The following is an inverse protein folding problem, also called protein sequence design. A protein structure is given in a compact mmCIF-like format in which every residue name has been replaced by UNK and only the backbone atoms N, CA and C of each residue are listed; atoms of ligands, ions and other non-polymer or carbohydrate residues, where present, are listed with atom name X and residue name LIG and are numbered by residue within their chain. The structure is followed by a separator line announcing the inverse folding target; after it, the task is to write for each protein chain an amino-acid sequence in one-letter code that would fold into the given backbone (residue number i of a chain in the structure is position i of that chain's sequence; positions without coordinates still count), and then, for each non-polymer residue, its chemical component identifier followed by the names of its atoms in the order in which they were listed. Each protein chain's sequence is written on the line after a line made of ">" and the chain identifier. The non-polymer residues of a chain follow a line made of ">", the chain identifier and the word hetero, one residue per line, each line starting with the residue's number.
data_IF_800767192163
#
_entry.id   IF_800767192163
#
_cell.length_a   1.000
_cell.length_b   1.000
_cell.length_c   1.000
_cell.angle_alpha   90.00
_cell.angle_beta   90.00
_cell.angle_gamma   90.00
#
_symmetry.space_group_name_H-M   'P 1'
#
loop_
_entity.id
_entity.type
_entity.pdbx_description
1 polymer ?
#
# COMPACT_ATOMS: atom_id res chain seq x y z
N UNK A 1 -30.33 -13.30 -13.82
CA UNK A 1 -30.10 -11.87 -14.26
C UNK A 1 -30.53 -10.97 -13.22
N UNK A 2 -29.34 -10.83 -11.89
CA UNK A 2 -29.65 -9.60 -11.38
C UNK A 2 -28.36 -8.95 -11.75
N UNK A 3 -28.84 -7.00 -11.68
CA UNK A 3 -27.48 -6.31 -12.44
C UNK A 3 -26.74 -6.13 -11.00
N UNK A 4 -25.32 -6.41 -11.66
CA UNK A 4 -24.65 -5.99 -10.59
C UNK A 4 -24.08 -4.72 -10.39
N UNK A 5 -24.82 -3.89 -9.65
CA UNK A 5 -24.77 -2.41 -9.56
C UNK A 5 -23.49 -2.49 -9.03
N UNK A 6 -22.78 -1.43 -9.66
CA UNK A 6 -20.85 -1.12 -9.14
C UNK A 6 -21.09 0.19 -8.30
N UNK A 7 -20.74 0.34 -7.66
CA UNK A 7 -20.92 1.86 -6.55
C UNK A 7 -19.64 2.45 -6.45
N UNK A 8 -19.08 3.27 -6.84
CA UNK A 8 -18.26 4.59 -6.68
C UNK A 8 -18.41 4.87 -5.54
N UNK A 9 -17.06 5.37 -4.61
CA UNK A 9 -16.99 6.09 -3.23
C UNK A 9 -17.15 7.74 -3.57
N UNK A 10 -17.81 7.70 -2.17
CA UNK A 10 -18.87 9.15 -2.11
C UNK A 10 -17.25 10.52 -1.74
N UNK A 11 -17.18 11.73 -2.86
CA UNK A 11 -16.09 12.13 -3.28
C UNK A 11 -16.16 13.45 -2.21
N UNK A 12 -14.94 13.77 -1.35
CA UNK A 12 -15.08 14.94 -0.67
C UNK A 12 -14.66 15.90 -1.31
N UNK A 13 -15.58 16.69 -1.90
CA UNK A 13 -14.64 18.15 -2.42
C UNK A 13 -14.44 18.90 -1.99
N UNK A 14 -12.95 19.56 -2.26
CA UNK A 14 -11.74 20.03 -1.97
C UNK A 14 -11.97 21.10 -3.15
N UNK A 15 -11.87 22.47 -2.75
CA UNK A 15 -11.68 23.60 -3.77
C UNK A 15 -10.25 24.12 -3.83
N UNK A 16 -9.54 24.25 -4.29
CA UNK A 16 -8.60 25.19 -3.71
C UNK A 16 -8.00 25.36 -5.53
N UNK A 17 -8.32 27.07 -5.38
CA UNK A 17 -7.45 27.51 -7.05
C UNK A 17 -5.64 27.82 -7.11
N UNK A 18 -4.64 27.07 -7.96
CA UNK A 18 -3.42 27.40 -7.48
C UNK A 18 -3.43 27.88 -9.00
N UNK A 19 -2.58 29.22 -9.29
CA UNK A 19 -2.05 30.32 -9.87
C UNK A 19 -0.89 29.58 -10.32
N UNK A 20 -0.51 29.69 -11.53
CA UNK A 20 0.82 29.61 -12.46
C UNK A 20 1.42 30.68 -12.13
N UNK A 21 2.66 29.93 -11.45
CA UNK A 21 4.21 31.19 -11.21
C UNK A 21 5.26 30.35 -11.81
N UNK A 22 5.98 31.10 -12.93
CA UNK A 22 7.03 30.50 -13.97
C UNK A 22 8.27 31.20 -12.81
N UNK A 23 9.47 30.36 -12.60
CA UNK A 23 10.84 30.56 -12.11
C UNK A 23 11.74 29.50 -12.81
N UNK A 24 12.22 30.01 -13.99
CA UNK A 24 13.55 30.12 -13.92
C UNK A 24 14.71 29.25 -13.41
N UNK A 25 15.79 29.10 -14.23
CA UNK A 25 16.84 28.12 -14.10
C UNK A 25 17.46 28.51 -13.55
N UNK A 26 18.25 27.74 -13.28
CA UNK A 26 19.72 28.22 -12.26
C UNK A 26 20.21 26.66 -12.39
N UNK A 27 21.91 27.00 -12.92
CA UNK A 27 22.60 25.86 -13.03
C UNK A 27 23.11 24.95 -12.32
N UNK A 28 23.72 23.59 -13.22
CA UNK A 28 23.65 22.04 -12.64
C UNK A 28 24.90 22.12 -11.99
N UNK A 29 25.14 21.43 -10.46
CA UNK A 29 26.30 21.08 -10.17
C UNK A 29 26.38 19.23 -9.92
N UNK A 30 27.15 19.03 -10.66
CA UNK A 30 27.68 17.51 -10.73
C UNK A 30 27.29 17.00 -9.76
N UNK A 31 26.62 15.24 -10.49
CA UNK A 31 26.32 14.27 -9.63
C UNK A 31 27.41 13.63 -9.48
N UNK A 32 28.07 12.95 -7.89
CA UNK A 32 28.82 11.68 -7.49
C UNK A 32 28.29 10.44 -8.33
N UNK A 33 28.72 9.41 -8.38
CA UNK A 33 28.38 7.97 -9.40
C UNK A 33 27.96 7.29 -8.50
N UNK A 34 26.52 7.35 -8.86
CA UNK A 34 25.69 6.00 -8.26
C UNK A 34 26.78 4.72 -8.25
N UNK A 35 26.56 3.95 -6.89
CA UNK A 35 26.66 2.45 -7.20
C UNK A 35 25.63 1.62 -7.97
N UNK A 36 26.54 1.33 -8.96
CA UNK A 36 25.53 0.70 -9.99
C UNK A 36 24.44 -0.39 -9.51
N UNK A 37 24.08 -0.43 -9.42
CA UNK A 37 22.68 -0.90 -9.90
C UNK A 37 23.04 -1.59 -11.37
N UNK A 38 23.12 -3.19 -11.77
CA UNK A 38 23.58 -3.47 -12.66
C UNK A 38 22.34 -3.76 -13.33
N UNK A 39 22.30 -2.53 -14.01
CA UNK A 39 20.81 -2.33 -15.09
C UNK A 39 20.82 -2.98 -16.15
N UNK A 40 21.60 -4.11 -16.67
CA UNK A 40 22.00 -4.95 -17.78
C UNK A 40 21.01 -5.91 -17.40
N UNK A 41 21.31 -6.40 -16.02
CA UNK A 41 20.22 -7.82 -15.05
C UNK A 41 18.95 -7.42 -15.25
N UNK A 42 18.31 -6.13 -15.23
CA UNK A 42 17.36 -6.35 -15.05
C UNK A 42 16.20 -5.34 -16.65
N UNK A 43 15.79 -6.73 -17.47
CA UNK A 43 15.64 -6.78 -18.63
C UNK A 43 13.82 -6.00 -18.67
N UNK A 44 13.94 -4.90 -17.89
CA UNK A 44 12.52 -3.71 -18.08
C UNK A 44 13.16 -2.84 -19.27
N UNK A 45 12.35 -2.92 -20.82
CA UNK A 45 12.87 -2.57 -21.58
C UNK A 45 12.71 -0.74 -21.50
N UNK A 46 13.13 -0.10 -20.23
CA UNK A 46 13.05 1.50 -19.79
C UNK A 46 14.39 1.74 -20.52
N UNK A 47 14.19 2.83 -21.61
CA UNK A 47 15.22 3.75 -22.11
C UNK A 47 15.20 4.39 -21.26
N UNK A 48 16.45 5.08 -21.65
CA UNK A 48 17.25 5.75 -20.24
C UNK A 48 16.47 7.15 -19.93
N UNK A 49 15.97 7.69 -20.97
CA UNK A 49 14.55 8.44 -20.89
C UNK A 49 13.16 7.94 -19.91
N UNK A 50 13.39 7.30 -20.34
CA UNK A 50 11.63 6.53 -19.45
C UNK A 50 12.81 6.66 -17.76
N UNK A 51 14.01 6.10 -17.32
CA UNK A 51 14.10 6.13 -16.23
C UNK A 51 14.11 7.39 -15.78
N UNK A 52 15.51 8.15 -16.32
CA UNK A 52 15.18 9.70 -15.24
C UNK A 52 13.67 10.21 -15.23
N UNK A 53 12.73 9.75 -15.94
CA UNK A 53 11.49 10.71 -15.86
C UNK A 53 11.02 9.72 -14.34
N UNK A 54 11.44 8.84 -14.38
CA UNK A 54 10.83 7.78 -12.85
C UNK A 54 11.68 8.22 -12.01
N UNK A 55 12.99 8.82 -12.07
CA UNK A 55 13.62 9.13 -10.82
C UNK A 55 12.84 10.66 -10.61
N UNK A 56 12.39 11.44 -11.37
CA UNK A 56 11.38 12.75 -11.53
C UNK A 56 10.62 12.68 -10.53
N UNK A 57 9.94 11.64 -10.97
CA UNK A 57 8.43 11.43 -10.15
C UNK A 57 8.55 10.59 -8.56
N UNK A 58 9.55 9.62 -8.71
CA UNK A 58 10.07 9.26 -7.24
C UNK A 58 10.09 10.32 -6.46
N UNK A 59 11.07 11.56 -6.86
CA UNK A 59 11.91 13.06 -6.32
C UNK A 59 10.37 13.59 -6.17
N UNK A 60 9.42 14.02 -6.74
CA UNK A 60 8.59 14.88 -6.57
C UNK A 60 7.82 14.08 -5.46
N UNK A 61 7.26 13.11 -5.62
CA UNK A 61 6.49 12.14 -4.57
C UNK A 61 7.01 12.29 -3.38
N UNK A 62 8.51 12.23 -2.80
CA UNK A 62 8.81 11.63 -1.82
C UNK A 62 8.63 13.67 -0.97
N UNK A 63 9.03 14.64 -1.98
CA UNK A 63 9.37 16.06 -1.40
C UNK A 63 7.73 16.29 -0.79
N UNK A 64 6.52 15.74 -1.54
CA UNK A 64 5.23 15.65 -1.32
C UNK A 64 4.65 15.86 0.13
N UNK A 65 5.11 14.85 0.49
CA UNK A 65 5.18 13.79 2.20
C UNK A 65 5.76 14.98 3.16
N UNK A 66 6.11 16.65 2.92
CA UNK A 66 6.13 17.42 3.67
C UNK A 66 5.01 18.42 3.75
N UNK A 67 4.46 17.89 3.09
CA UNK A 67 3.01 18.68 3.07
C UNK A 67 2.08 17.68 3.08
N UNK A 68 1.77 16.95 3.89
CA UNK A 68 0.96 16.09 4.37
C UNK A 68 0.80 16.62 5.51
N UNK A 69 -0.74 16.26 5.88
CA UNK A 69 -1.37 16.54 6.62
C UNK A 69 -1.73 15.53 8.03
N UNK A 70 -2.25 14.21 7.15
CA UNK A 70 -2.19 13.06 8.04
C UNK A 70 -1.38 11.99 7.82
N UNK A 71 -1.12 11.30 8.76
CA UNK A 71 -0.42 9.97 9.09
C UNK A 71 -0.49 9.02 8.23
N UNK A 72 -1.64 8.90 7.77
CA UNK A 72 -2.60 7.59 6.88
C UNK A 72 -1.88 7.82 5.22
N UNK A 73 -2.62 9.12 5.06
CA UNK A 73 -2.30 9.91 3.67
C UNK A 73 -0.95 9.47 3.14
N UNK A 74 0.35 9.95 4.47
CA UNK A 74 1.71 10.09 3.71
C UNK A 74 2.33 8.16 4.28
N UNK A 75 1.39 7.12 4.92
CA UNK A 75 1.45 5.77 4.21
C UNK A 75 1.24 5.24 2.99
N UNK A 76 -0.08 6.19 2.53
CA UNK A 76 -0.34 5.36 1.26
C UNK A 76 0.09 5.95 0.16
N UNK A 77 0.96 7.28 0.00
CA UNK A 77 1.51 8.41 -0.57
C UNK A 77 2.96 7.17 -0.97
N UNK A 78 3.72 7.06 0.51
CA UNK A 78 4.74 6.09 0.53
C UNK A 78 4.08 4.63 0.05
N UNK A 79 3.69 4.33 0.35
CA UNK A 79 3.09 2.54 -0.15
C UNK A 79 2.95 2.58 -2.00
N UNK A 80 2.31 3.92 -2.50
CA UNK A 80 2.10 4.33 -3.81
C UNK A 80 3.73 3.78 -4.79
N UNK A 81 4.70 4.20 -4.18
CA UNK A 81 5.91 4.06 -4.85
C UNK A 81 6.13 2.14 -4.34
N UNK A 82 6.29 1.88 -3.65
CA UNK A 82 6.34 0.40 -2.96
C UNK A 82 5.40 -0.41 -3.82
N UNK A 83 4.23 -0.19 -3.93
CA UNK A 83 3.41 -1.19 -5.10
C UNK A 83 4.00 -1.09 -6.24
N UNK A 84 5.00 -0.08 -6.96
CA UNK A 84 5.61 -0.58 -8.42
C UNK A 84 6.55 -1.97 -8.49
N UNK A 85 6.48 -2.54 -7.28
CA UNK A 85 6.93 -3.91 -7.36
C UNK A 85 6.15 -5.15 -7.08
N UNK A 86 4.95 -4.76 -7.09
CA UNK A 86 3.71 -5.71 -6.92
C UNK A 86 3.79 -6.80 -8.01
N UNK A 87 3.26 -8.04 -7.69
CA UNK A 87 3.29 -9.01 -8.39
C UNK A 87 4.87 -9.81 -8.31
N UNK A 88 5.81 -8.79 -8.02
CA UNK A 88 7.22 -9.17 -8.52
C UNK A 88 8.03 -9.25 -7.19
N UNK A 89 7.88 -10.07 -6.15
CA UNK A 89 8.69 -9.96 -4.72
C UNK A 89 9.92 -9.68 -4.92
N UNK A 90 10.66 -10.50 -5.70
CA UNK A 90 12.50 -10.51 -5.97
C UNK A 90 12.80 -9.23 -6.03
N UNK A 91 11.94 -8.29 -6.41
CA UNK A 91 12.07 -6.83 -6.48
C UNK A 91 11.88 -5.61 -5.00
N UNK A 92 11.39 -6.65 -4.47
CA UNK A 92 10.93 -5.24 -2.81
C UNK A 92 11.86 -4.77 -2.56
N UNK A 93 13.15 -5.52 -2.00
CA UNK A 93 14.10 -5.65 -1.58
C UNK A 93 15.35 -4.63 -2.26
N UNK A 94 15.67 -4.61 -3.20
CA UNK A 94 15.75 -3.68 -4.16
C UNK A 94 15.64 -2.38 -4.66
N UNK A 95 14.13 -2.41 -4.76
CA UNK A 95 13.54 -0.78 -4.88
C UNK A 95 13.02 -0.15 -3.74
N UNK A 96 12.98 -1.01 -2.67
CA UNK A 96 13.12 -0.22 -1.32
C UNK A 96 14.60 0.31 -0.88
N UNK A 97 15.32 -0.11 -1.12
CA UNK A 97 16.86 0.12 -0.69
C UNK A 97 17.41 1.50 -1.74
N UNK A 98 16.80 1.39 -3.34
CA UNK A 98 16.61 2.37 -4.25
C UNK A 98 16.07 3.83 -3.50
N UNK A 99 14.68 3.67 -3.16
CA UNK A 99 13.80 4.90 -3.08
C UNK A 99 14.55 5.28 -1.29
N UNK A 100 15.13 4.48 -0.44
CA UNK A 100 15.93 4.40 1.16
C UNK A 100 17.20 5.97 0.51
N UNK A 101 18.20 4.93 -0.63
CA UNK A 101 19.09 6.23 -1.22
C UNK A 101 18.65 7.29 -1.70
N UNK A 102 17.40 7.11 -2.64
CA UNK A 102 17.05 8.49 -3.21
C UNK A 102 16.30 9.99 -2.02
N UNK A 103 15.84 9.42 -0.98
CA UNK A 103 15.49 10.19 0.23
C UNK A 103 16.34 10.63 0.92
N UNK A 104 17.36 9.64 0.94
CA UNK A 104 18.53 10.18 1.52
C UNK A 104 19.22 11.64 0.35
N UNK A 105 19.53 11.65 -0.28
CA UNK A 105 20.14 12.22 -1.03
C UNK A 105 19.26 13.76 -1.55
N UNK A 106 17.93 13.63 -1.23
CA UNK A 106 17.24 14.95 -1.10
C UNK A 106 16.94 15.36 0.52
N UNK A 107 17.65 14.76 1.20
CA UNK A 107 17.98 15.72 2.53
C UNK A 107 16.99 16.18 3.19
N UNK A 108 15.57 16.25 2.81
CA UNK A 108 14.82 17.08 3.01
C UNK A 108 13.24 16.62 4.45
N UNK A 109 12.43 17.35 4.88
CA UNK A 109 11.38 16.67 5.74
C UNK A 109 10.56 15.39 5.19
N UNK A 110 10.32 15.65 3.65
CA UNK A 110 9.77 14.89 2.98
C UNK A 110 10.55 13.54 2.77
N UNK A 111 12.03 13.40 2.71
CA UNK A 111 12.85 12.57 2.55
C UNK A 111 12.24 11.85 4.30
N UNK A 112 12.63 12.36 5.01
CA UNK A 112 12.68 11.90 6.73
C UNK A 112 11.32 11.07 6.96
N UNK A 113 10.36 12.09 6.26
CA UNK A 113 9.07 11.44 6.53
C UNK A 113 8.43 9.76 6.03
N UNK A 114 9.35 10.00 4.43
CA UNK A 114 9.27 8.70 3.51
C UNK A 114 9.58 7.58 4.01
N UNK A 115 10.68 7.78 4.54
CA UNK A 115 12.09 7.21 5.29
C UNK A 115 11.31 6.39 6.36
N UNK A 116 10.68 7.06 7.39
CA UNK A 116 9.66 6.56 8.14
C UNK A 116 8.38 5.75 8.04
N UNK A 117 7.69 6.17 6.40
CA UNK A 117 7.13 5.75 5.89
C UNK A 117 7.52 4.28 5.67
N UNK A 118 8.42 4.18 4.66
CA UNK A 118 9.35 2.92 4.68
C UNK A 118 9.34 1.63 5.66
N UNK A 119 10.18 2.26 6.50
CA UNK A 119 10.10 1.44 8.20
C UNK A 119 9.06 0.86 8.66
N UNK A 120 7.73 1.68 8.50
CA UNK A 120 6.28 1.15 9.28
C UNK A 120 6.00 0.14 7.84
N UNK A 121 6.13 0.85 6.78
CA UNK A 121 5.21 -0.23 5.56
C UNK A 121 6.29 -1.43 5.22
N UNK A 122 7.93 -1.59 5.24
CA UNK A 122 8.40 -2.82 4.77
C UNK A 122 9.48 -3.69 5.92
N UNK A 123 9.01 -4.80 5.60
CA UNK A 123 9.60 -5.86 6.88
C UNK A 123 11.10 -5.89 6.79
N UNK A 124 12.00 -6.65 8.01
CA UNK A 124 13.07 -6.45 7.68
C UNK A 124 13.86 -7.36 6.18
N UNK A 125 14.89 -6.82 5.79
CA UNK A 125 15.60 -5.61 6.55
C UNK A 125 15.78 -4.28 6.27
N UNK A 126 14.98 -4.14 4.97
CA UNK A 126 14.62 -2.32 4.37
C UNK A 126 14.18 -1.71 5.99
N UNK A 127 13.16 -2.32 6.97
CA UNK A 127 12.84 -1.66 7.69
C UNK A 127 14.17 -0.78 8.69
N UNK A 128 15.01 -1.71 8.95
CA UNK A 128 15.95 -1.28 9.63
C UNK A 128 16.92 -0.57 9.30
N UNK A 129 17.10 -0.60 7.52
CA UNK A 129 17.91 0.20 6.35
C UNK A 129 17.48 2.24 6.82
N UNK A 130 15.74 1.40 6.25
CA UNK A 130 14.94 3.05 6.50
C UNK A 130 15.47 3.73 7.82
N UNK A 131 15.33 3.18 9.25
CA UNK A 131 15.50 3.64 10.80
C UNK A 131 16.64 4.46 10.61
N UNK A 132 17.97 3.66 10.16
CA UNK A 132 19.48 4.21 9.91
C UNK A 132 18.77 5.43 9.05
N UNK A 133 18.81 5.66 7.92
CA UNK A 133 18.96 6.20 7.19
C UNK A 133 17.96 7.81 7.47
N UNK A 134 16.68 7.61 8.28
CA UNK A 134 15.99 8.24 8.73
C UNK A 134 17.07 9.16 10.06
N UNK A 135 17.60 8.32 10.74
CA UNK A 135 18.27 9.00 12.12
C UNK A 135 20.17 9.71 11.26
N UNK A 136 20.28 9.18 10.14
CA UNK A 136 21.71 9.91 9.81
C UNK A 136 21.27 11.59 9.02
N UNK A 137 19.61 11.82 8.25
CA UNK A 137 19.11 12.91 8.25
C UNK A 137 18.75 13.66 9.39
N UNK A 138 17.99 13.01 10.37
CA UNK A 138 17.92 14.01 11.37
C UNK A 138 19.00 14.40 11.90
N UNK A 139 20.57 13.88 11.99
CA UNK A 139 21.54 14.02 12.89
C UNK A 139 22.12 15.27 11.66
N UNK A 140 21.50 15.42 10.61
CA UNK A 140 22.24 16.77 9.82
C UNK A 140 21.54 18.23 10.04
N UNK A 141 20.07 17.80 10.49
CA UNK A 141 19.07 19.18 11.35
C UNK A 141 18.19 18.78 10.31
N UNK A 142 17.62 18.11 9.37
CA UNK A 142 16.30 17.86 8.96
C UNK A 142 15.13 17.51 10.18
N UNK A 143 14.51 18.44 10.19
CA UNK A 143 13.23 18.30 11.09
C UNK A 143 12.07 17.77 10.32
N UNK A 144 11.69 16.32 11.05
CA UNK A 144 10.63 15.90 10.35
C UNK A 144 9.09 16.72 10.65
N UNK A 145 8.31 15.80 9.56
CA UNK A 145 6.84 17.10 9.53
C UNK A 145 6.44 16.49 11.42
N UNK A 146 5.69 16.95 11.88
CA UNK A 146 5.17 16.75 13.12
C UNK A 146 4.25 15.38 12.92
N UNK A 147 3.26 15.12 11.94
CA UNK A 147 2.93 14.27 12.08
C UNK A 147 3.48 12.67 12.13
N UNK A 148 4.47 12.71 11.45
CA UNK A 148 5.83 11.30 11.31
C UNK A 148 5.70 10.91 12.84
N UNK A 149 5.46 11.71 13.85
CA UNK A 149 5.52 11.03 15.46
C UNK A 149 4.40 10.02 15.72
N UNK A 150 3.11 10.66 15.38
CA UNK A 150 2.26 9.58 15.08
C UNK A 150 2.38 8.08 14.60
N UNK A 151 3.90 7.55 13.25
CA UNK A 151 3.75 6.72 12.36
C UNK A 151 4.87 5.85 14.32
N UNK A 152 5.77 6.31 14.43
CA UNK A 152 6.35 5.45 15.92
C UNK A 152 5.36 5.16 16.41
N UNK A 153 4.07 5.48 16.91
CA UNK A 153 3.40 4.75 17.85
C UNK A 153 2.85 3.40 17.48
N UNK A 154 2.57 2.53 18.16
CA UNK A 154 2.46 0.74 17.63
C UNK A 154 1.03 1.04 16.68
N UNK A 155 1.34 0.50 16.30
CA UNK A 155 -0.43 -0.02 15.25
C UNK A 155 -1.08 -1.55 16.03
N UNK A 156 -2.22 -1.33 16.76
CA UNK A 156 -3.08 -2.08 17.72
C UNK A 156 -4.37 -2.94 16.95
N UNK A 157 -4.67 -3.69 17.43
CA UNK A 157 -5.55 -5.17 16.70
C UNK A 157 -7.06 -3.89 16.95
N UNK A 158 -8.07 -3.84 15.95
CA UNK A 158 -9.23 -3.22 16.27
C UNK A 158 -10.01 -4.75 16.23
N UNK A 159 -11.40 -4.40 15.36
CA UNK A 159 -12.56 -5.01 15.18
C UNK A 159 -12.21 -6.09 14.19
N UNK A 160 -12.86 -7.46 13.63
CA UNK A 160 -12.41 -8.16 12.82
C UNK A 160 -13.90 -9.26 12.78
N UNK A 161 -14.31 -9.03 11.40
CA UNK A 161 -15.65 -9.83 10.75
C UNK A 161 -15.45 -10.24 10.04
N UNK A 162 -16.46 -11.36 9.94
CA UNK A 162 -16.63 -11.95 8.68
C UNK A 162 -18.12 -12.32 8.23
N UNK A 163 -18.75 -11.78 7.07
CA UNK A 163 -20.32 -12.16 6.31
C UNK A 163 -19.82 -13.60 5.60
N UNK A 164 -20.54 -14.22 5.49
CA UNK A 164 -20.66 -15.28 4.53
C UNK A 164 -21.25 -14.95 3.27
N UNK A 165 -21.02 -14.84 2.00
CA UNK A 165 -22.12 -15.02 0.95
C UNK A 165 -22.90 -15.37 0.92
N UNK A 166 -24.28 -14.49 0.63
CA UNK A 166 -25.46 -15.36 0.02
C UNK A 166 -25.51 -16.41 -0.42
N UNK A 167 -24.89 -16.95 -1.10
CA UNK A 167 -25.17 -18.32 -2.19
C UNK A 167 -23.99 -19.11 -1.35
N UNK A 168 -23.25 -19.02 -0.27
CA UNK A 168 -22.09 -19.40 0.21
C UNK A 168 -20.67 -19.44 -0.70
N UNK A 169 -20.58 -19.05 -1.74
CA UNK A 169 -19.36 -19.02 -2.29
C UNK A 169 -18.42 -18.07 -2.47
N UNK A 170 -18.32 -17.22 -1.33
CA UNK A 170 -17.45 -16.51 -1.14
C UNK A 170 -17.37 -15.66 0.38
N UNK A 171 -16.61 -14.92 1.00
CA UNK A 171 -16.94 -14.01 1.94
C UNK A 171 -16.26 -12.29 2.06
N UNK A 172 -16.90 -11.51 2.50
CA UNK A 172 -16.59 -10.51 3.15
C UNK A 172 -16.14 -10.48 4.21
N UNK A 173 -14.51 -9.79 4.51
CA UNK A 173 -13.90 -9.63 5.55
C UNK A 173 -13.70 -8.31 6.14
N UNK A 174 -14.12 -8.06 7.03
CA UNK A 174 -13.66 -6.31 7.67
C UNK A 174 -12.88 -6.64 8.84
N UNK A 175 -11.63 -5.92 8.36
CA UNK A 175 -10.93 -5.44 9.73
C UNK A 175 -10.20 -4.00 9.75
N UNK A 176 -10.60 -3.85 11.39
CA UNK A 176 -9.82 -2.07 11.60
C UNK A 176 -8.71 -2.24 12.59
N UNK A 177 -7.80 -1.74 12.46
CA UNK A 177 -6.72 -1.22 13.05
C UNK A 177 -6.66 0.20 14.39
N UNK A 178 -5.92 0.70 15.15
CA UNK A 178 -5.73 1.75 15.46
C UNK A 178 -4.17 2.21 15.91
N UNK A 179 -3.96 3.39 15.48
CA UNK A 179 -2.97 4.00 15.54
C UNK A 179 -3.19 5.20 16.52
N UNK A 180 -2.22 5.52 17.64
CA UNK A 180 -2.23 7.37 17.66
C UNK A 180 -4.14 7.73 18.36
N UNK A 181 -4.92 6.70 18.38
CA UNK A 181 -6.45 6.83 18.91
C UNK A 181 -6.98 7.29 17.34
N UNK A 182 -6.83 7.26 16.07
CA UNK A 182 -6.96 6.98 15.20
C UNK A 182 -7.38 5.73 14.30
N UNK A 183 -8.73 4.93 14.19
CA UNK A 183 -8.94 3.79 13.25
C UNK A 183 -9.03 4.12 12.12
N UNK A 184 -8.48 2.98 11.30
CA UNK A 184 -8.24 2.81 9.82
C UNK A 184 -8.58 1.10 9.66
N UNK A 185 -9.11 0.97 8.33
CA UNK A 185 -9.73 -0.64 8.60
C UNK A 185 -9.52 -0.79 7.16
N UNK A 186 -10.23 -1.94 6.42
CA UNK A 186 -10.36 -2.53 4.64
C UNK A 186 -11.46 -3.81 4.73
N UNK A 187 -11.92 -3.47 4.01
CA UNK A 187 -12.88 -4.65 3.84
C UNK A 187 -12.16 -5.01 2.39
N UNK A 188 -12.31 -6.53 2.60
CA UNK A 188 -11.54 -7.86 1.39
C UNK A 188 -12.81 -8.40 1.43
N UNK A 189 -13.29 -8.53 -0.35
CA UNK A 189 -14.13 -9.70 -0.76
C UNK A 189 -13.05 -10.73 -1.11
N UNK A 190 -13.39 -12.25 -0.52
CA UNK A 190 -12.66 -12.81 -1.23
C UNK A 190 -13.94 -14.14 -1.80
N UNK A 191 -13.22 -14.39 -2.73
CA UNK A 191 -13.88 -15.12 -4.01
C UNK A 191 -13.55 -16.73 -4.03
N UNK A 192 -14.41 -17.45 -3.17
CA UNK A 192 -14.04 -19.18 -2.64
C UNK A 192 -14.26 -20.03 -3.96
N UNK A 193 -15.33 -19.58 -5.21
CA UNK A 193 -15.48 -20.43 -6.64
C UNK A 193 -14.03 -20.16 -7.30
N UNK A 194 -13.08 -18.88 -6.83
CA UNK A 194 -11.88 -18.69 -7.70
C UNK A 194 -11.17 -18.85 -6.75
N UNK A 195 -10.62 -19.68 -6.11
CA UNK A 195 -9.51 -20.43 -5.41
C UNK A 195 -9.52 -19.68 -4.41
N UNK A 196 -10.34 -18.76 -3.58
CA UNK A 196 -10.15 -17.96 -2.37
C UNK A 196 -9.18 -16.14 -2.50
N UNK A 197 -8.90 -15.92 -4.01
CA UNK A 197 -8.16 -14.74 -4.20
C UNK A 197 -9.14 -13.68 -3.56
N UNK A 198 -8.23 -12.64 -3.19
CA UNK A 198 -8.20 -11.32 -2.82
C UNK A 198 -9.01 -10.65 -4.26
N UNK A 199 -10.56 -10.71 -4.54
CA UNK A 199 -11.01 -10.10 -5.35
C UNK A 199 -11.38 -8.67 -5.60
N UNK A 200 -11.51 -7.65 -4.52
CA UNK A 200 -11.73 -6.65 -4.30
C UNK A 200 -10.80 -6.17 -2.78
N UNK A 201 -10.45 -4.98 -2.21
CA UNK A 201 -9.81 -4.05 -1.41
C UNK A 201 -10.08 -3.02 -0.99
N UNK A 202 -10.87 -2.95 -0.23
CA UNK A 202 -11.76 -1.36 -0.02
C UNK A 202 -10.37 -0.95 1.00
N UNK A 203 -10.15 0.08 0.95
CA UNK A 203 -9.36 0.93 2.90
C UNK A 203 -10.96 1.96 3.20
N UNK A 204 -10.38 1.79 4.06
CA UNK A 204 -10.91 3.24 4.95
C UNK A 204 -10.26 3.79 5.86
N UNK A 205 -10.54 5.16 5.71
CA UNK A 205 -9.93 5.33 6.67
C UNK A 205 -10.61 6.74 7.37
N UNK A 206 -10.22 6.80 8.52
CA UNK A 206 -10.91 7.89 9.47
C UNK A 206 -12.23 7.45 9.93
N UNK A 207 -13.07 8.34 9.64
CA UNK A 207 -14.95 8.64 9.87
C UNK A 207 -15.52 7.54 8.48
N UNK A 208 -14.85 7.66 7.61
CA UNK A 208 -15.29 6.22 6.84
C UNK A 208 -15.62 4.88 6.93
N UNK A 209 -14.67 4.25 8.07
CA UNK A 209 -14.79 3.06 8.50
C UNK A 209 -15.96 2.89 9.34
N UNK A 210 -16.41 3.82 10.26
CA UNK A 210 -17.53 3.48 11.02
C UNK A 210 -18.91 3.33 9.91
N UNK A 211 -18.84 4.39 8.70
CA UNK A 211 -20.03 4.51 7.91
C UNK A 211 -20.01 3.00 7.04
N UNK A 212 -18.92 2.49 6.41
CA UNK A 212 -18.69 1.50 5.63
C UNK A 212 -19.40 0.20 6.29
N UNK A 213 -18.80 0.09 7.06
CA UNK A 213 -19.37 -1.37 8.40
C UNK A 213 -20.75 -0.76 8.11
N UNK A 214 -21.16 0.11 8.75
CA UNK A 214 -22.54 0.11 9.10
C UNK A 214 -23.36 -0.36 7.43
N UNK A 215 -22.77 0.34 6.49
CA UNK A 215 -23.28 -0.32 4.92
C UNK A 215 -23.07 -1.13 4.34
N UNK A 216 -22.15 -2.14 4.79
CA UNK A 216 -21.85 -3.54 5.26
C UNK A 216 -22.77 -4.45 5.85
N UNK A 217 -23.20 -3.59 6.92
CA UNK A 217 -24.02 -4.64 8.02
C UNK A 217 -25.53 -4.52 7.34
N UNK A 218 -25.76 -3.45 6.57
CA UNK A 218 -27.40 -2.80 5.60
C UNK A 218 -27.40 -4.27 4.77
N UNK A 219 -26.18 -4.59 3.84
CA UNK A 219 -25.96 -4.61 2.58
C UNK A 219 -25.74 -6.67 2.52
N UNK A 220 -25.09 -6.91 3.47
CA UNK A 220 -25.30 -8.85 3.57
C UNK A 220 -26.64 -9.06 4.39
N UNK A 221 -26.90 -10.02 4.04
CA UNK A 221 -28.36 -10.81 4.51
C UNK A 221 -28.14 -11.17 5.40
N UNK A 222 -26.84 -11.83 6.26
CA UNK A 222 -26.46 -12.80 7.60
C UNK A 222 -25.58 -10.95 8.83
N UNK A 223 -25.49 -11.63 9.66
CA UNK A 223 -25.10 -10.74 10.69
C UNK A 223 -23.55 -10.82 10.87
N UNK A 224 -22.44 -10.09 10.65
CA UNK A 224 -21.34 -10.07 10.38
C UNK A 224 -20.42 -11.27 11.41
N UNK A 225 -19.82 -12.24 11.70
CA UNK A 225 -19.56 -13.05 13.05
C UNK A 225 -17.86 -12.60 13.12
N UNK A 226 -18.32 -11.99 14.32
CA UNK A 226 -16.87 -12.02 14.98
C UNK A 226 -15.62 -13.14 15.05
N UNK A 227 -14.73 -12.55 14.28
CA UNK A 227 -13.21 -13.51 14.03
C UNK A 227 -11.88 -13.00 15.23
N UNK A 228 -11.07 -13.86 14.99
CA UNK A 228 -10.00 -13.79 16.07
C UNK A 228 -8.99 -12.92 15.16
N UNK A 229 -8.10 -12.26 15.88
CA UNK A 229 -7.20 -11.53 14.92
C UNK A 229 -6.15 -12.65 14.17
N UNK A 230 -6.11 -13.60 15.02
CA UNK A 230 -5.15 -14.70 14.41
C UNK A 230 -5.97 -15.72 12.67
N UNK A 231 -6.71 -15.22 13.21
CA UNK A 231 -7.50 -16.01 11.97
C UNK A 231 -7.66 -14.83 10.72
N UNK A 232 -8.57 -14.06 11.24
CA UNK A 232 -8.49 -12.56 10.46
C UNK A 232 -7.36 -12.50 9.86
N UNK A 233 -6.12 -12.40 9.61
CA UNK A 233 -5.11 -12.42 9.37
C UNK A 233 -4.60 -13.64 8.79
N UNK A 234 -4.60 -14.77 9.26
CA UNK A 234 -4.63 -15.93 8.30
C UNK A 234 -5.31 -15.95 7.14
N UNK A 235 -7.18 -15.56 7.07
CA UNK A 235 -7.75 -15.55 5.66
C UNK A 235 -7.46 -14.45 4.65
N UNK A 236 -6.75 -13.14 4.95
CA UNK A 236 -6.42 -12.24 4.72
C UNK A 236 -5.28 -12.66 3.74
N UNK A 237 -4.15 -13.02 4.62
CA UNK A 237 -2.64 -13.38 4.35
C UNK A 237 -3.11 -13.93 2.99
N UNK A 238 -4.07 -15.06 3.23
CA UNK A 238 -4.22 -16.38 2.14
C UNK A 238 -4.89 -15.90 1.04
N UNK A 239 -5.77 -14.96 0.87
CA UNK A 239 -6.27 -14.16 -0.44
C UNK A 239 -5.50 -13.38 -1.17
N UNK A 240 -4.40 -12.66 0.30
CA UNK A 240 -3.74 -11.88 -0.69
C UNK A 240 -2.75 -12.25 -1.81
N UNK A 241 -2.24 -13.83 -1.09
CA UNK A 241 -0.97 -14.52 -1.63
C UNK A 241 -2.16 -15.41 -2.75
N UNK A 242 -2.82 -15.53 -3.01
CA UNK A 242 -3.38 -16.01 -4.08
C UNK A 242 -3.86 -14.93 -5.07
N UNK A 243 -4.23 -13.74 -4.61
CA UNK A 243 -4.03 -12.78 -5.46
C UNK A 243 -2.92 -12.21 -6.59
N UNK A 244 -1.83 -12.45 -5.92
CA UNK A 244 -0.84 -11.63 -6.03
C UNK A 244 0.05 -13.03 -6.95
N UNK A 245 -0.13 -14.11 -6.96
CA UNK A 245 -0.18 -15.43 -7.74
C UNK A 245 -0.97 -14.85 -9.44
N UNK A 246 -2.07 -14.89 -9.27
CA UNK A 246 -3.01 -14.16 -10.46
C UNK A 246 -2.53 -12.98 -10.93
N UNK A 247 -1.75 -11.94 -10.53
CA UNK A 247 -1.40 -10.78 -11.25
C UNK A 247 -0.39 -11.12 -11.66
N UNK A 248 1.11 -11.93 -10.91
CA UNK A 248 2.06 -12.55 -12.01
C UNK A 248 1.66 -13.06 -12.35
N UNK A 249 0.87 -14.01 -12.87
CA UNK A 249 0.73 -14.47 -14.31
C UNK A 249 0.11 -13.64 -15.48
N UNK A 250 -0.97 -12.96 -14.77
CA UNK A 250 -1.08 -11.98 -15.86
C UNK A 250 0.10 -10.99 -16.39
N UNK A 251 1.07 -10.91 -15.83
CA UNK A 251 2.04 -9.54 -16.05
C UNK A 251 2.84 -10.89 -16.61
N UNK A 252 3.02 -11.68 -16.47
CA UNK A 252 3.88 -13.46 -17.32
C UNK A 252 3.23 -12.66 -18.73
N UNK A 253 1.82 -12.92 -18.88
CA UNK A 253 1.04 -12.78 -20.48
C UNK A 253 0.65 -11.34 -21.00
N UNK A 254 1.52 -10.52 -20.35
CA UNK A 254 1.59 -9.44 -21.06
C UNK A 254 0.15 -8.45 -20.66
N UNK A 255 -0.47 -8.81 -19.57
CA UNK A 255 -1.70 -8.50 -19.24
C UNK A 255 -1.54 -7.22 -18.25
N UNK A 256 -2.08 -6.16 -18.80
CA UNK A 256 -2.11 -4.79 -17.82
C UNK A 256 -2.48 -5.36 -16.52
N UNK A 257 -2.46 -4.22 -15.33
CA UNK A 257 -3.21 -4.49 -14.70
C UNK A 257 -4.55 -3.34 -14.87
N UNK A 258 -5.64 -3.50 -14.21
CA UNK A 258 -6.67 -2.55 -14.15
C UNK A 258 -6.25 -1.22 -13.68
N UNK A 259 -6.54 -0.11 -14.54
CA UNK A 259 -6.28 0.95 -13.85
C UNK A 259 -7.48 1.16 -13.17
N UNK A 260 -7.46 1.83 -11.68
CA UNK A 260 -8.59 2.49 -11.24
C UNK A 260 -10.11 2.88 -11.64
N UNK A 261 -11.37 2.57 -11.67
CA UNK A 261 -12.59 3.03 -11.79
C UNK A 261 -12.77 5.01 -12.36
N UNK A 262 -12.63 5.23 -10.73
CA UNK A 262 -12.58 6.64 -10.15
C UNK A 262 -10.71 7.35 -9.52
N UNK A 263 -11.06 8.51 -10.32
CA UNK A 263 -9.44 9.08 -9.97
C UNK A 263 -9.12 9.15 -8.37
N UNK A 264 -10.15 9.49 -7.52
CA UNK A 264 -10.10 8.81 -6.02
C UNK A 264 -10.03 7.41 -5.53
N UNK A 265 -10.13 6.84 -6.49
CA UNK A 265 -10.04 4.91 -5.72
C UNK A 265 -8.47 4.59 -5.54
N UNK A 266 -8.19 4.15 -4.29
CA UNK A 266 -6.58 3.53 -4.15
C UNK A 266 -6.46 2.22 -4.56
N UNK A 267 -5.54 1.89 -5.43
CA UNK A 267 -4.78 1.12 -6.16
C UNK A 267 -5.15 0.19 -5.13
N UNK A 268 -5.38 -1.14 -5.35
CA UNK A 268 -5.49 -2.99 -4.93
C UNK A 268 -4.06 -2.78 -4.69
N UNK A 269 -2.68 -2.64 -5.54
CA UNK A 269 -1.45 -3.18 -4.99
C UNK A 269 -0.82 -1.90 -4.02
N UNK A 270 -1.09 -1.00 -3.73
CA UNK A 270 -0.97 0.53 -2.89
C UNK A 270 -1.86 -0.31 -1.25
N UNK A 271 -3.13 -0.54 -1.68
CA UNK A 271 -3.65 -0.86 -0.45
C UNK A 271 -3.40 -2.36 0.53
N UNK A 272 -3.00 -3.29 -0.64
CA UNK A 272 -2.02 -4.65 -0.15
C UNK A 272 -0.76 -4.32 0.60
N UNK A 273 -0.24 -3.49 -0.26
CA UNK A 273 1.28 -2.77 1.03
C UNK A 273 0.79 -2.36 2.28
N UNK A 274 -0.13 -1.46 2.71
CA UNK A 274 -0.20 -1.22 3.61
C UNK A 274 -0.71 -2.21 4.72
N UNK A 275 -1.66 -2.71 3.78
CA UNK A 275 -2.55 -4.24 5.31
C UNK A 275 -1.70 -5.06 5.35
N UNK A 276 -0.59 -5.80 4.44
CA UNK A 276 0.06 -6.24 4.70
C UNK A 276 1.30 -5.99 6.17
N UNK A 277 1.32 -4.67 6.17
CA UNK A 277 2.01 -3.78 7.56
C UNK A 277 1.40 -3.79 8.64
N UNK A 278 -0.06 -3.82 8.15
CA UNK A 278 -0.63 -3.97 9.40
C UNK A 278 -0.89 -5.07 9.94
N UNK A 279 -0.95 -6.39 9.34
CA UNK A 279 -0.92 -7.87 9.28
C UNK A 279 0.08 -8.32 9.97
N UNK A 280 1.39 -7.60 9.68
CA UNK A 280 2.60 -8.25 10.55
C UNK A 280 2.50 -8.17 12.21
N UNK A 281 1.76 -7.02 12.87
CA UNK A 281 1.09 -6.71 14.07
C UNK A 281 0.49 -7.64 14.57
N UNK A 282 -0.52 -8.72 13.98
CA UNK A 282 -1.51 -9.49 14.62
C UNK A 282 -0.63 -10.38 14.90
N UNK A 283 -1.32 -11.46 15.89
CA UNK A 283 -0.81 -12.75 16.17
C UNK A 283 -0.65 -13.88 14.97
N UNK A 284 -0.02 -14.25 14.20
CA UNK A 284 0.38 -15.46 13.82
C UNK A 284 -0.65 -16.70 14.06
N UNK A 285 -1.11 -16.95 12.84
CA UNK A 285 -2.20 -18.30 12.66
C UNK A 285 -0.96 -19.51 13.17
N UNK A 286 -1.43 -20.82 13.60
CA UNK A 286 -0.90 -22.24 13.72
C UNK A 286 -1.23 -22.83 12.89
N UNK A 287 -2.38 -22.30 12.03
CA UNK A 287 -2.74 -22.93 10.72
C UNK A 287 -1.55 -22.47 9.27
N UNK A 288 -1.24 -23.65 8.30
CA UNK A 288 -0.60 -23.39 7.25
C UNK A 288 -1.42 -22.51 6.47
N UNK A 289 -0.67 -21.80 5.82
CA UNK A 289 -1.55 -20.84 4.43
C UNK A 289 -1.46 -22.21 3.27
N UNK A 290 -3.10 -22.11 2.60
CA UNK A 290 -3.39 -22.80 2.14
C UNK A 290 -2.59 -22.72 0.50
N UNK A 291 -2.24 -24.51 -0.05
CA UNK A 291 -1.06 -24.39 -1.15
C UNK A 291 -2.12 -23.38 -2.41
N UNK A 292 -1.98 -22.66 -3.04
CA UNK A 292 -2.62 -22.09 -4.24
C UNK A 292 -2.79 -22.96 -5.76
N UNK A 293 -3.92 -23.56 -5.52
CA UNK A 293 -3.56 -24.46 -7.15
C UNK A 293 -5.17 -24.20 -8.11
N UNK A 294 -3.96 -23.23 -9.49
CA UNK A 294 -5.62 -23.01 -10.41
C UNK A 294 -6.23 -24.09 -10.57
N UNK A 295 -7.91 -23.83 -10.92
CA UNK A 295 -8.52 -25.17 -11.21
C UNK A 295 -8.36 -24.83 -12.79
N UNK A 296 -7.56 -25.99 -13.53
CA UNK A 296 -7.60 -26.17 -14.77
C UNK A 296 -6.44 -26.49 -14.93
N UNK A 297 -4.64 -26.66 -14.08
CA UNK A 297 -3.58 -26.90 -14.89
C UNK A 297 -3.26 -28.36 -14.37
N UNK A 298 -4.23 -29.48 -15.05
CA UNK A 298 -4.04 -30.86 -14.64
C UNK A 298 -3.16 -32.00 -15.87
#
# INVERSE_FOLDING_TARGET
>A
MADSGHMSPVSRGRKGKNKKQQVREAESVASPELGALDLDAVDVGIDRSGFEGMIDDIEATIARLADVDDPVDGEYLAASLLAATYGTPEYDEPFASMFIEEALRQAGPGGVAFLQCIAALTPEPSRTAALEAADRLAATGVEAPAWVAELARPVTAGEYLRWTTADGQGSVLYGSFERAGRADGVLLFIDDEDCGAANDLAPFIGEGLAEARRLTDERESSSGEPIAADEFRWQVEAALAARALHERAALELGIEPEEPEDEDDVPHEVTDVVLRARLRTLPMSAKPLPVHVHPGVS
#
